data_IF_170807324016
#
_entry.id   IF_170807324016
#
_cell.length_a   1.000
_cell.length_b   1.000
_cell.length_c   1.000
_cell.angle_alpha   90.00
_cell.angle_beta   90.00
_cell.angle_gamma   90.00
#
_symmetry.space_group_name_H-M   'P 1'
#
loop_
_entity.id
_entity.type
_entity.pdbx_description
1 polymer ?
#
# COMPACT_ATOMS: atom_id res chain seq x y z
N UNK A 1 16.83 10.72 0.25
CA UNK A 1 16.13 9.35 0.08
C UNK A 1 15.67 9.10 -0.93
N UNK A 2 15.59 8.01 -1.72
CA UNK A 2 15.35 7.72 -3.14
C UNK A 2 13.66 7.96 -2.83
N UNK A 3 13.21 7.98 -4.27
CA UNK A 3 11.83 8.55 -4.68
C UNK A 3 11.00 6.84 -4.24
N UNK A 4 11.76 5.75 -4.20
CA UNK A 4 10.94 4.74 -3.87
C UNK A 4 10.68 4.40 -2.05
N UNK A 5 11.50 5.03 -1.44
CA UNK A 5 11.54 5.43 -0.07
C UNK A 5 10.08 6.60 0.16
N UNK A 6 10.55 7.34 -0.29
CA UNK A 6 9.48 8.53 -0.07
C UNK A 6 8.23 7.91 -0.49
N UNK A 7 7.89 7.31 -1.79
CA UNK A 7 6.46 6.79 -2.02
C UNK A 7 6.35 5.64 -0.94
N UNK A 8 6.79 4.96 -0.34
CA UNK A 8 6.24 3.97 0.77
C UNK A 8 5.57 5.00 2.21
N UNK A 9 7.21 5.90 2.50
CA UNK A 9 6.65 6.81 3.68
C UNK A 9 4.89 7.71 3.46
N UNK A 10 4.71 8.00 2.21
CA UNK A 10 3.95 8.51 1.74
C UNK A 10 2.50 7.43 1.84
N UNK A 11 2.74 6.50 1.65
CA UNK A 11 1.48 5.69 1.63
C UNK A 11 1.13 5.02 2.90
N UNK A 12 2.38 5.51 4.06
CA UNK A 12 2.02 5.21 5.56
C UNK A 12 1.28 6.57 5.56
N UNK A 13 1.83 7.81 5.38
CA UNK A 13 1.30 8.94 5.79
C UNK A 13 0.28 9.19 5.96
N UNK A 14 -0.30 8.95 4.49
CA UNK A 14 -2.04 9.15 4.15
C UNK A 14 -2.88 8.07 5.00
N UNK A 15 -3.09 6.71 4.57
CA UNK A 15 -3.53 5.88 5.41
C UNK A 15 -3.39 6.47 7.27
N UNK A 16 -2.65 6.75 7.60
CA UNK A 16 -2.17 6.30 8.75
C UNK A 16 -3.21 7.84 9.70
N UNK A 17 -3.51 9.18 8.48
CA UNK A 17 -4.26 10.04 8.40
C UNK A 17 -5.91 9.60 8.62
N UNK A 18 -6.15 8.35 8.25
CA UNK A 18 -7.40 8.03 7.67
C UNK A 18 -8.30 7.78 9.02
N UNK A 19 -9.58 8.76 9.53
CA UNK A 19 -10.31 8.19 10.77
C UNK A 19 -12.02 7.99 9.90
N UNK A 20 -12.17 8.48 9.15
CA UNK A 20 -13.33 7.93 8.86
C UNK A 20 -13.42 6.81 7.31
N UNK A 21 -14.50 6.43 6.97
CA UNK A 21 -15.53 5.80 7.51
C UNK A 21 -14.70 4.69 8.79
N UNK A 22 -13.40 4.02 8.73
CA UNK A 22 -12.58 3.38 9.60
C UNK A 22 -11.13 4.28 9.93
N UNK A 23 -10.97 3.58 11.09
CA UNK A 23 -9.67 3.80 11.72
C UNK A 23 -8.14 3.01 11.46
N UNK A 24 -7.31 3.05 10.59
CA UNK A 24 -6.31 2.42 11.04
C UNK A 24 -5.36 2.05 12.04
N UNK A 25 -5.84 1.21 13.28
CA UNK A 25 -5.20 1.21 14.29
C UNK A 25 -3.62 0.94 14.45
N UNK A 26 -2.86 0.06 13.58
CA UNK A 26 -1.88 -0.37 13.18
C UNK A 26 -1.38 -0.07 11.53
N UNK A 27 -0.69 0.73 11.25
CA UNK A 27 -0.03 0.91 10.17
C UNK A 27 1.82 1.35 10.31
N UNK A 28 2.39 -0.15 9.55
CA UNK A 28 3.54 -0.14 9.63
C UNK A 28 4.53 -0.75 8.25
N UNK A 29 5.71 -0.49 8.04
CA UNK A 29 6.31 -1.38 7.25
C UNK A 29 6.75 -2.56 7.88
N UNK A 30 7.20 -2.85 9.00
CA UNK A 30 7.66 -3.86 9.39
C UNK A 30 6.40 -5.08 9.66
N UNK A 31 6.54 -6.28 9.05
CA UNK A 31 5.58 -7.33 8.94
C UNK A 31 6.18 -7.96 10.38
N UNK A 32 4.34 -8.11 10.33
CA UNK A 32 4.32 -8.91 11.76
C UNK A 32 3.30 -10.08 11.54
N UNK A 33 2.50 -10.82 12.30
CA UNK A 33 2.09 -12.23 12.36
C UNK A 33 1.11 -11.58 13.49
N UNK A 34 -0.45 -12.16 13.06
CA UNK A 34 -1.92 -12.34 13.29
C UNK A 34 -2.13 -11.95 14.61
N UNK A 35 -1.00 -13.51 15.09
CA UNK A 35 -1.09 -13.59 16.72
C UNK A 35 -0.39 -12.82 17.36
N UNK A 36 0.34 -11.88 17.30
CA UNK A 36 1.07 -10.36 17.88
C UNK A 36 0.13 -9.41 18.05
N UNK A 37 -0.70 -9.18 17.44
CA UNK A 37 -1.53 -8.36 17.02
C UNK A 37 -2.78 -8.25 18.69
N UNK A 38 -3.31 -7.03 19.57
CA UNK A 38 -3.82 -7.15 20.83
C UNK A 38 -5.54 -6.68 19.69
N UNK A 39 -6.74 -6.56 20.42
CA UNK A 39 -7.99 -6.49 19.91
C UNK A 39 -7.65 -5.24 19.61
N UNK A 40 -7.63 -4.27 20.23
CA UNK A 40 -7.43 -2.78 19.91
C UNK A 40 -6.45 -2.32 18.57
N UNK A 41 -5.58 -3.32 18.22
CA UNK A 41 -4.79 -3.19 17.20
C UNK A 41 -5.58 -3.21 15.76
N UNK A 42 -6.52 -3.63 15.36
CA UNK A 42 -7.67 -3.70 14.50
C UNK A 42 -8.35 -2.89 14.06
N UNK A 43 -8.21 -2.63 12.55
CA UNK A 43 -7.57 -2.71 11.51
C UNK A 43 -6.47 -2.67 11.77
N UNK A 44 -5.26 -3.63 11.26
CA UNK A 44 -3.69 -3.33 11.08
C UNK A 44 -3.57 -3.37 9.54
N UNK A 45 -2.13 -2.75 8.78
CA UNK A 45 -2.20 -3.09 8.13
C UNK A 45 -0.28 -2.61 7.87
N UNK A 46 -0.06 -3.68 6.83
CA UNK A 46 1.97 -3.65 6.70
C UNK A 46 2.06 -3.29 5.67
N UNK A 47 3.20 -2.73 5.08
CA UNK A 47 3.43 -2.00 3.32
C UNK A 47 4.94 -3.05 3.34
N UNK A 48 5.03 -4.07 2.57
CA UNK A 48 6.21 -4.34 1.71
C UNK A 48 6.64 -3.69 -0.05
N UNK A 49 8.00 -3.14 -0.13
CA UNK A 49 8.48 -3.27 -1.54
C UNK A 49 8.02 -4.56 -2.24
N UNK A 50 7.61 -4.72 -3.15
CA UNK A 50 8.13 -5.53 -4.09
C UNK A 50 9.18 -5.49 -5.31
N UNK A 51 8.67 -6.05 -5.82
CA UNK A 51 9.27 -5.71 -7.68
C UNK A 51 9.23 -4.20 -8.22
N UNK A 52 10.15 -4.06 -8.71
CA UNK A 52 10.34 -2.84 -9.73
C UNK A 52 10.61 -3.18 -10.93
N UNK A 53 10.28 -2.41 -12.14
CA UNK A 53 10.71 -2.93 -13.52
C UNK A 53 11.21 -1.66 -13.86
N UNK A 54 12.37 -0.85 -14.37
CA UNK A 54 12.98 0.25 -15.06
C UNK A 54 13.19 -0.09 -16.37
N UNK A 55 13.07 1.59 -17.36
CA UNK A 55 13.46 1.58 -18.50
C UNK A 55 13.72 3.06 -19.08
N UNK A 56 14.78 3.06 -20.01
CA UNK A 56 15.09 4.55 -20.01
C UNK A 56 13.96 5.10 -21.14
N UNK A 57 13.87 6.33 -20.45
CA UNK A 57 12.62 7.16 -21.47
C UNK A 57 13.64 8.34 -22.33
N UNK A 58 14.24 9.02 -21.58
CA UNK A 58 15.16 9.98 -22.64
C UNK A 58 16.44 9.72 -22.38
N UNK A 59 16.99 9.78 -23.07
CA UNK A 59 18.77 10.19 -23.26
C UNK A 59 19.24 11.10 -23.53
N UNK A 60 20.12 11.92 -22.99
CA UNK A 60 21.14 12.94 -23.49
C UNK A 60 22.54 12.37 -23.36
N UNK A 61 23.39 13.56 -24.14
CA UNK A 61 24.69 13.37 -23.76
C UNK A 61 25.39 13.52 -22.51
N UNK A 62 24.81 13.70 -21.68
CA UNK A 62 25.05 13.68 -19.69
C UNK A 62 24.05 12.89 -18.66
N UNK A 63 22.70 12.75 -19.29
CA UNK A 63 21.74 12.33 -18.49
C UNK A 63 20.88 11.33 -18.91
N UNK A 64 20.58 10.68 -18.09
CA UNK A 64 19.31 9.48 -18.75
C UNK A 64 18.44 9.35 -17.93
N UNK A 65 16.82 9.68 -18.06
CA UNK A 65 16.08 9.61 -17.87
C UNK A 65 15.50 8.54 -17.45
N UNK A 66 15.43 7.66 -16.45
CA UNK A 66 14.13 6.33 -16.28
C UNK A 66 13.16 6.31 -15.34
N UNK A 67 12.46 5.69 -15.58
CA UNK A 67 10.88 5.31 -15.46
C UNK A 67 10.81 4.31 -14.71
N UNK A 68 10.29 4.14 -13.83
CA UNK A 68 10.08 2.41 -12.64
C UNK A 68 8.99 2.61 -12.64
N UNK A 69 8.26 1.29 -12.63
CA UNK A 69 6.86 1.16 -11.99
C UNK A 69 7.38 0.27 -11.10
N UNK A 70 6.50 0.29 -10.03
CA UNK A 70 7.33 -0.12 -8.58
C UNK A 70 5.87 -0.53 -8.12
N UNK A 71 5.93 -2.03 -7.21
CA UNK A 71 4.63 -2.65 -6.90
C UNK A 71 5.11 -2.58 -5.43
N UNK A 72 3.92 -2.11 -4.42
CA UNK A 72 3.84 -2.34 -3.44
C UNK A 72 3.20 -2.89 -2.79
N UNK A 73 2.76 -4.15 -1.95
CA UNK A 73 2.16 -4.90 -1.03
C UNK A 73 1.77 -4.16 0.03
N UNK A 74 0.50 -4.41 0.04
CA UNK A 74 -0.17 -4.15 1.42
C UNK A 74 -0.94 -5.50 1.83
N UNK A 75 -0.55 -5.53 3.44
CA UNK A 75 -1.69 -7.18 3.69
C UNK A 75 -2.52 -6.01 5.07
N UNK A 76 -3.40 -6.43 5.30
CA UNK A 76 -4.38 -5.62 6.14
C UNK A 76 -4.88 -6.98 6.81
N UNK A 77 -5.40 -6.65 8.02
CA UNK A 77 -6.15 -7.67 8.69
C UNK A 77 -7.43 -6.52 9.34
N UNK A 78 -8.87 -7.18 9.48
CA UNK A 78 -9.18 -7.11 10.37
C UNK A 78 -10.21 -8.38 11.47
N UNK A 79 -10.71 -7.80 12.17
CA UNK A 79 -11.48 -8.83 13.31
C UNK A 79 -12.83 -8.37 13.10
N UNK A 80 -13.80 -9.72 13.22
CA UNK A 80 -15.37 -9.46 13.39
C UNK A 80 -15.85 -10.70 13.36
N UNK A 81 -16.98 -10.95 13.27
CA UNK A 81 -17.99 -12.29 13.40
C UNK A 81 -18.38 -12.86 12.42
N UNK A 82 -19.16 -14.00 12.32
CA UNK A 82 -19.06 -14.79 11.18
C UNK A 82 -20.50 -13.82 10.13
N UNK A 83 -20.60 -13.21 10.77
CA UNK A 83 -21.94 -12.28 9.59
C UNK A 83 -21.34 -11.19 9.25
N UNK A 84 -20.42 -10.51 9.69
CA UNK A 84 -19.54 -9.47 9.17
C UNK A 84 -18.29 -8.75 8.71
N UNK A 85 -17.50 -10.37 8.80
CA UNK A 85 -16.09 -10.49 8.48
C UNK A 85 -16.10 -9.80 7.31
N UNK A 86 -16.61 -10.17 6.22
CA UNK A 86 -15.93 -10.27 4.86
C UNK A 86 -16.15 -8.83 4.68
N UNK A 87 -17.64 -8.21 5.01
CA UNK A 87 -18.25 -6.49 5.29
C UNK A 87 -16.93 -5.75 5.50
N UNK A 88 -16.56 -6.27 6.82
CA UNK A 88 -14.99 -5.71 7.04
C UNK A 88 -14.10 -5.73 6.27
N UNK A 89 -13.74 -6.71 5.56
CA UNK A 89 -12.71 -6.54 4.68
C UNK A 89 -12.55 -6.04 3.48
N UNK A 90 -14.53 -5.90 3.21
CA UNK A 90 -14.44 -4.74 1.92
C UNK A 90 -14.30 -3.47 2.29
N UNK A 91 -14.50 -3.05 3.47
CA UNK A 91 -14.77 -1.88 3.49
C UNK A 91 -13.28 -1.32 4.03
N UNK A 92 -12.40 -2.22 4.50
CA UNK A 92 -10.64 -2.06 4.55
C UNK A 92 -10.12 -1.68 3.29
N UNK A 93 -10.49 -2.73 2.34
CA UNK A 93 -10.00 -2.50 0.43
C UNK A 93 -10.70 -1.23 0.09
N UNK A 94 -12.08 -0.97 0.81
CA UNK A 94 -12.03 0.54 0.20
C UNK A 94 -11.77 1.89 0.67
N UNK A 95 -11.81 1.69 1.51
CA UNK A 95 -10.73 2.53 2.65
C UNK A 95 -9.21 2.84 1.97
N UNK A 96 -8.81 1.83 1.84
CA UNK A 96 -7.32 2.21 1.26
C UNK A 96 -7.41 2.39 -0.33
N UNK A 97 -8.16 2.22 -0.81
CA UNK A 97 -8.22 2.43 -2.00
C UNK A 97 -8.65 3.98 -2.40
N UNK A 98 -9.91 4.15 -1.54
CA UNK A 98 -10.10 5.90 -1.84
C UNK A 98 -9.31 6.90 -1.13
N UNK A 99 -8.33 6.28 -0.18
CA UNK A 99 -7.54 6.93 0.09
C UNK A 99 -6.30 7.16 -0.56
N UNK A 100 -5.67 6.04 -1.58
CA UNK A 100 -4.55 6.27 -1.94
C UNK A 100 -5.14 6.94 -3.40
N UNK A 101 -6.42 6.94 -3.90
CA UNK A 101 -7.44 7.64 -5.10
C UNK A 101 -7.07 9.21 -4.82
N UNK A 102 -7.10 9.47 -3.60
CA UNK A 102 -7.22 10.76 -3.76
C UNK A 102 -5.73 11.87 -3.95
N UNK A 103 -4.94 11.22 -3.90
CA UNK A 103 -3.43 11.47 -4.36
C UNK A 103 -2.83 10.84 -4.95
N UNK A 104 -3.16 10.65 -6.91
CA UNK A 104 -2.35 9.16 -7.21
C UNK A 104 -0.76 9.69 -7.32
N UNK A 105 -0.16 11.10 -6.81
CA UNK A 105 1.50 11.43 -7.19
C UNK A 105 2.04 10.81 -5.94
N UNK A 106 1.35 10.61 -4.56
CA UNK A 106 2.23 9.88 -3.71
C UNK A 106 3.13 11.93 -3.39
N UNK A 107 2.11 12.49 -3.04
CA UNK A 107 3.02 13.65 -2.55
C UNK A 107 3.52 14.47 -3.53
N UNK A 108 3.85 13.82 -4.53
CA UNK A 108 4.88 14.56 -5.83
C UNK A 108 5.81 13.78 -6.46
N UNK A 109 6.24 12.42 -5.59
CA UNK A 109 7.16 11.37 -5.84
C UNK A 109 6.79 10.56 -7.27
N UNK A 110 5.88 10.55 -7.16
CA UNK A 110 5.34 9.59 -8.27
C UNK A 110 4.29 10.26 -9.67
N UNK A 111 4.24 9.61 -10.62
CA UNK A 111 3.44 10.21 -11.81
C UNK A 111 2.13 9.40 -11.26
N UNK A 112 1.64 8.31 -10.81
CA UNK A 112 0.48 7.92 -11.21
C UNK A 112 0.71 6.56 -9.96
N UNK A 113 -0.57 6.20 -9.34
CA UNK A 113 -0.59 5.04 -8.48
C UNK A 113 -2.29 4.39 -8.96
N UNK A 114 -1.94 3.21 -8.94
CA UNK A 114 -3.48 2.18 -9.07
C UNK A 114 -3.30 0.89 -8.49
N UNK A 115 -4.30 0.37 -8.38
CA UNK A 115 -4.39 -0.67 -7.48
C UNK A 115 -4.71 -1.80 -8.36
N UNK A 116 -3.81 -2.73 -8.84
CA UNK A 116 -3.76 -3.64 -10.10
C UNK A 116 -4.02 -5.06 -9.11
N UNK A 117 -3.97 -5.54 -8.23
CA UNK A 117 -4.44 -6.70 -7.42
C UNK A 117 -5.51 -6.54 -6.10
N UNK A 118 -6.22 -7.19 -5.66
CA UNK A 118 -6.63 -7.03 -4.65
C UNK A 118 -7.06 -8.69 -4.47
N UNK A 119 -6.77 -9.46 -3.24
CA UNK A 119 -7.17 -10.81 -2.70
C UNK A 119 -7.36 -10.75 -1.18
N UNK A 120 -8.28 -12.04 -1.32
CA UNK A 120 -8.66 -12.21 0.41
C UNK A 120 -8.35 -13.19 0.89
N UNK A 121 -8.12 -13.62 2.37
CA UNK A 121 -7.95 -14.73 3.03
C UNK A 121 -9.33 -15.74 2.59
N UNK A 122 -10.10 -15.47 2.13
CA UNK A 122 -11.26 -16.59 1.72
C UNK A 122 -11.87 -17.34 2.96
N UNK A 123 -11.58 -16.82 4.31
CA UNK A 123 -12.35 -16.89 5.33
C UNK A 123 -11.28 -18.19 6.10
N UNK A 124 -9.93 -18.04 5.85
CA UNK A 124 -8.92 -19.14 6.47
C UNK A 124 -8.79 -18.50 7.35
N UNK A 125 -8.77 -17.63 7.91
CA UNK A 125 -8.43 -17.25 8.84
C UNK A 125 -9.09 -16.35 10.15
N UNK A 126 -10.58 -16.72 9.96
CA UNK A 126 -11.80 -16.47 10.69
C UNK A 126 -11.08 -17.06 12.39
N UNK A 127 -11.45 -16.08 13.37
CA UNK A 127 -12.43 -14.80 13.08
C UNK A 127 -11.33 -13.16 12.74
N UNK A 128 -10.45 -13.59 12.09
CA UNK A 128 -9.63 -12.69 11.85
C UNK A 128 -9.71 -12.56 9.81
N UNK A 129 -9.98 -11.59 9.36
CA UNK A 129 -10.06 -11.67 7.78
C UNK A 129 -9.34 -10.64 7.30
N UNK A 130 -8.55 -11.25 5.74
CA UNK A 130 -7.33 -10.74 5.93
C UNK A 130 -7.46 -10.00 4.18
N UNK A 131 -6.74 -9.18 3.92
CA UNK A 131 -6.45 -8.80 2.50
C UNK A 131 -5.33 -8.46 2.41
N UNK A 132 -4.56 -8.65 0.75
CA UNK A 132 -3.80 -8.52 0.28
C UNK A 132 -3.95 -7.12 -0.98
N UNK A 133 -3.36 -6.28 -1.29
CA UNK A 133 -3.51 -5.44 -2.05
C UNK A 133 -2.05 -5.37 -3.19
N UNK A 134 -2.48 -4.89 -4.29
CA UNK A 134 -0.73 -4.33 -5.01
C UNK A 134 -1.46 -3.51 -5.57
N UNK A 135 -0.08 -2.24 -4.99
CA UNK A 135 -0.22 -0.69 -5.30
C UNK A 135 1.27 -0.65 -6.29
N UNK A 136 0.55 -0.62 -7.61
CA UNK A 136 1.57 0.00 -8.59
C UNK A 136 2.02 0.97 -9.08
N UNK A 137 2.62 1.74 -8.36
CA UNK A 137 3.22 3.10 -8.47
C UNK A 137 4.54 3.46 -9.70
N UNK A 138 4.26 4.36 -10.48
CA UNK A 138 5.01 4.82 -11.57
C UNK A 138 5.79 5.81 -11.58
N UNK A 139 6.65 6.30 -11.44
CA UNK A 139 7.94 7.37 -11.30
C UNK A 139 8.94 7.56 -12.17
N UNK A 140 9.24 8.87 -12.32
CA UNK A 140 10.80 9.19 -13.08
C UNK A 140 11.37 9.41 -12.03
N UNK A 141 12.93 9.11 -12.51
CA UNK A 141 14.27 9.75 -11.95
C UNK A 141 15.22 9.69 -12.58
N UNK A 142 16.39 10.17 -12.31
CA UNK A 142 17.52 10.73 -13.62
C UNK A 142 18.40 9.39 -12.65
N UNK A 143 18.91 8.28 -14.16
CA UNK A 143 20.06 7.34 -13.69
C UNK A 143 20.82 8.03 -12.96
N UNK A 144 20.99 6.92 -11.61
CA UNK A 144 21.80 6.81 -10.72
C UNK A 144 21.28 7.20 -9.03
N UNK A 145 20.18 8.25 -9.56
CA UNK A 145 19.58 8.92 -8.39
C UNK A 145 18.19 8.35 -8.17
N UNK A 146 17.92 7.39 -7.83
CA UNK A 146 16.44 6.60 -7.86
C UNK A 146 15.61 6.86 -6.96
#
# INVERSE_FOLDING_TARGET
MSNRENIANNIITVLDAVTSPIELKKITREPFNVDELTQQQYPAVFIQSGDEVRSDQTMTSSTITREATADFILVGFVKGSDTNIDTKRNQLIEVIESTLEQDRTRGGYAKRTEIVEVSTDEGTLYPIGGIRMVVRVMYQYTAGTP
#
